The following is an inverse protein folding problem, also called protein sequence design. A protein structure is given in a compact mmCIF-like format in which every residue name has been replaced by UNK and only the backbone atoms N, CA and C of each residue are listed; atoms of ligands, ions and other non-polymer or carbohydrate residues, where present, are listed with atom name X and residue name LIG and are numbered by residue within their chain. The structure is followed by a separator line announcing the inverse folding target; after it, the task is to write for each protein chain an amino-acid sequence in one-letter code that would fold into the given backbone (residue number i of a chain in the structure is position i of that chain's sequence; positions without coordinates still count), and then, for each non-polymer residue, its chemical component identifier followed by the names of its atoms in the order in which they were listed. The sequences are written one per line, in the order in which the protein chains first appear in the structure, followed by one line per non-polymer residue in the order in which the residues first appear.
data_IF_211169881385
#
_entry.id   IF_211169881385
#
_cell.length_a   1.000
_cell.length_b   1.000
_cell.length_c   1.000
_cell.angle_alpha   90.00
_cell.angle_beta   90.00
_cell.angle_gamma   90.00
#
_symmetry.space_group_name_H-M   'P 1'
#
loop_
_entity.id
_entity.type
_entity.pdbx_description
1 polymer ?
#
# COMPACT_ATOMS: atom_id res chain seq x y z
N UNK A 1 -15.87 -5.02 -1.73
CA UNK A 1 -14.79 -3.62 -2.63
C UNK A 1 -13.10 -4.68 -2.69
N UNK A 2 -12.36 -4.82 -1.29
CA UNK A 2 -11.26 -5.60 -1.36
C UNK A 2 -11.64 -6.78 -2.54
N UNK A 3 -12.32 -7.61 -2.76
CA UNK A 3 -12.41 -8.76 -4.02
C UNK A 3 -12.23 -7.77 -5.35
N UNK A 4 -12.17 -6.51 -5.59
CA UNK A 4 -11.67 -6.07 -6.71
C UNK A 4 -10.03 -5.76 -6.86
N UNK A 5 -9.92 -6.33 -5.65
CA UNK A 5 -8.33 -5.97 -6.11
C UNK A 5 -7.28 -7.39 -6.34
N UNK A 6 -6.51 -6.89 -7.44
CA UNK A 6 -6.06 -7.54 -8.25
C UNK A 6 -7.14 -8.16 -9.69
N UNK A 7 -7.15 -9.35 -10.15
CA UNK A 7 -7.65 -9.27 -11.18
C UNK A 7 -6.94 -8.39 -12.26
N UNK A 8 -6.20 -7.56 -12.56
CA UNK A 8 -5.54 -6.84 -13.31
C UNK A 8 -5.24 -7.12 -14.64
N UNK A 9 -6.05 -6.24 -15.45
CA UNK A 9 -6.19 -6.65 -17.32
C UNK A 9 -4.49 -7.19 -17.90
N UNK A 10 -4.30 -7.38 -18.78
CA UNK A 10 -3.14 -7.88 -19.59
C UNK A 10 -3.34 -6.57 -20.73
N UNK A 11 -2.36 -6.28 -21.12
CA UNK A 11 -2.84 -5.43 -22.42
C UNK A 11 -1.75 -5.82 -23.25
N UNK A 12 -1.63 -6.05 -24.40
CA UNK A 12 -0.40 -6.50 -25.50
C UNK A 12 0.31 -5.20 -26.24
N UNK A 13 1.38 -4.78 -25.86
CA UNK A 13 1.62 -3.50 -26.40
C UNK A 13 1.90 -3.77 -28.37
N UNK A 14 1.24 -3.97 -29.16
CA UNK A 14 1.12 -4.29 -30.40
C UNK A 14 1.66 -3.01 -31.06
N UNK A 15 1.93 -1.78 -30.73
CA UNK A 15 1.84 -0.69 -31.80
C UNK A 15 3.63 -0.03 -31.10
N UNK A 16 4.14 -0.37 -30.00
CA UNK A 16 5.18 -0.45 -29.72
C UNK A 16 5.91 -1.40 -30.17
N UNK A 17 5.63 -2.76 -30.25
CA UNK A 17 6.51 -3.73 -30.80
C UNK A 17 6.56 -3.62 -32.16
N UNK A 18 5.36 -3.07 -32.97
CA UNK A 18 5.42 -2.43 -34.80
C UNK A 18 6.67 -1.44 -35.17
N UNK A 19 6.61 -0.22 -33.98
CA UNK A 19 7.36 0.90 -34.17
C UNK A 19 8.82 0.68 -33.88
N UNK A 20 9.32 -0.43 -32.86
CA UNK A 20 10.59 -0.93 -32.69
C UNK A 20 11.28 -2.12 -33.50
N UNK A 21 10.16 -3.03 -33.54
CA UNK A 21 10.40 -4.10 -34.86
C UNK A 21 11.45 -5.24 -33.40
N UNK A 22 10.42 -5.23 -32.60
CA UNK A 22 10.76 -6.04 -31.53
C UNK A 22 10.06 -7.68 -31.85
N UNK A 23 10.61 -8.63 -31.94
CA UNK A 23 10.28 -10.07 -32.52
C UNK A 23 10.14 -10.57 -30.76
N UNK A 24 10.02 -10.51 -29.62
CA UNK A 24 9.28 -10.54 -28.12
C UNK A 24 7.60 -9.80 -28.54
N UNK A 25 6.81 -10.59 -27.69
CA UNK A 25 5.37 -10.07 -27.54
C UNK A 25 6.03 -9.03 -26.33
N UNK A 26 5.40 -8.26 -26.06
CA UNK A 26 5.52 -7.15 -25.25
C UNK A 26 3.85 -7.73 -24.51
N UNK A 27 3.65 -7.79 -23.21
CA UNK A 27 2.32 -7.96 -22.81
C UNK A 27 2.73 -7.45 -21.18
N UNK A 28 2.17 -6.03 -21.23
CA UNK A 28 1.95 -5.81 -19.43
C UNK A 28 1.00 -5.72 -18.33
N UNK A 29 1.07 -6.01 -17.65
CA UNK A 29 -0.13 -6.26 -16.41
C UNK A 29 -0.72 -5.09 -15.74
N UNK A 30 -1.52 -4.14 -16.07
CA UNK A 30 -1.97 -2.94 -16.09
C UNK A 30 -2.43 -2.76 -14.06
N UNK A 31 -1.50 -2.43 -13.37
CA UNK A 31 -2.22 -2.30 -11.72
C UNK A 31 -2.67 -0.97 -11.49
N UNK A 32 -2.77 -0.09 -12.47
CA UNK A 32 -3.50 0.99 -12.46
C UNK A 32 -5.12 0.58 -12.24
N UNK A 33 -5.86 -0.40 -12.43
CA UNK A 33 -6.79 -0.72 -12.10
C UNK A 33 -7.23 -1.63 -11.35
N UNK A 34 -6.31 -1.29 -10.32
CA UNK A 34 -7.20 -1.67 -8.86
C UNK A 34 -7.76 -0.94 -7.88
N UNK A 35 -8.10 -0.60 -7.42
CA UNK A 35 -9.64 -0.09 -6.62
C UNK A 35 -8.50 1.44 -6.27
N UNK A 36 -7.81 1.29 -5.75
CA UNK A 36 -7.07 2.50 -5.22
C UNK A 36 -5.99 3.04 -6.02
N UNK A 37 -5.99 2.48 -7.73
CA UNK A 37 -4.56 2.38 -8.65
C UNK A 37 -3.74 2.26 -9.04
N UNK A 38 -3.17 1.75 -7.84
CA UNK A 38 -1.71 1.12 -8.01
C UNK A 38 -1.68 -0.52 -7.57
N UNK A 39 -0.47 -0.96 -7.80
CA UNK A 39 0.07 -2.61 -7.66
C UNK A 39 0.05 -2.39 -5.82
N UNK A 40 -0.07 -1.52 -4.93
CA UNK A 40 0.23 -1.35 -3.81
C UNK A 40 -1.04 -1.66 -2.80
N UNK A 41 -1.92 -1.85 -3.69
CA UNK A 41 -3.48 -1.75 -2.87
C UNK A 41 -3.41 -3.37 -2.52
N UNK A 42 -2.68 -4.01 -3.66
CA UNK A 42 -2.43 -5.81 -3.44
C UNK A 42 -1.94 -6.08 -1.83
N UNK A 43 -0.56 -5.02 -1.88
CA UNK A 43 0.40 -5.57 -0.53
C UNK A 43 -0.36 -5.13 0.65
N UNK A 44 -1.21 -3.66 0.76
CA UNK A 44 -2.14 -3.31 1.69
C UNK A 44 -3.02 -4.61 1.83
N UNK A 45 -3.59 -4.98 1.28
CA UNK A 45 -4.81 -5.86 1.47
C UNK A 45 -3.76 -7.28 2.70
N UNK A 46 -3.00 -7.47 1.79
CA UNK A 46 -2.45 -8.90 2.03
C UNK A 46 -1.14 -8.84 3.52
N UNK A 47 -1.16 -7.21 3.70
CA UNK A 47 -0.85 -7.12 5.47
C UNK A 47 -1.69 -7.08 6.44
N UNK A 48 -2.86 -6.67 5.90
CA UNK A 48 -3.74 -6.49 6.72
C UNK A 48 -4.28 -8.01 7.13
N UNK A 49 -4.67 -8.48 5.90
CA UNK A 49 -4.98 -9.81 6.48
C UNK A 49 -4.25 -10.72 7.02
N UNK A 50 -2.90 -10.86 6.63
CA UNK A 50 -2.25 -11.20 7.76
C UNK A 50 -2.12 -10.95 8.83
N UNK A 51 -2.47 -10.01 9.23
CA UNK A 51 -2.29 -9.05 10.59
C UNK A 51 -3.52 -9.92 11.13
N UNK A 52 -4.75 -9.60 10.55
CA UNK A 52 -6.04 -10.23 11.18
C UNK A 52 -5.83 -12.03 11.34
N UNK A 53 -5.57 -12.75 10.77
CA UNK A 53 -5.02 -14.16 10.88
C UNK A 53 -4.60 -14.33 11.77
N UNK A 54 -3.05 -13.40 12.24
CA UNK A 54 -2.44 -13.55 13.39
C UNK A 54 -3.47 -13.14 14.75
N UNK A 55 -4.27 -12.60 14.86
CA UNK A 55 -4.78 -12.17 15.57
C UNK A 55 -4.07 -10.64 16.13
N UNK A 56 -3.64 -10.19 15.28
CA UNK A 56 -2.04 -9.11 16.12
C UNK A 56 -3.32 -7.96 15.56
N UNK A 57 -4.12 -7.81 14.75
CA UNK A 57 -4.82 -6.52 14.26
C UNK A 57 -6.37 -7.19 14.22
N UNK A 58 -6.89 -6.53 15.67
CA UNK A 58 -8.56 -6.58 16.13
C UNK A 58 -9.44 -5.68 15.82
N UNK A 59 -10.48 -6.17 15.52
CA UNK A 59 -11.85 -5.28 15.29
C UNK A 59 -11.42 -3.67 16.21
N UNK A 60 -11.64 -2.62 15.50
CA UNK A 60 -11.36 -1.49 15.95
C UNK A 60 -9.86 -1.10 16.26
N UNK A 61 -8.89 -2.28 15.93
CA UNK A 61 -7.55 -1.45 16.14
C UNK A 61 -7.13 -0.21 15.67
N UNK A 62 -6.12 0.48 15.60
CA UNK A 62 -5.50 1.34 14.74
C UNK A 62 -4.49 0.90 14.21
N UNK A 63 -4.42 1.02 13.18
CA UNK A 63 -3.08 0.76 12.05
C UNK A 63 -2.56 2.11 11.90
N UNK A 64 -1.00 1.76 12.13
CA UNK A 64 -0.27 3.01 12.32
C UNK A 64 0.84 2.30 10.65
N UNK A 65 0.99 3.52 9.70
CA UNK A 65 2.36 3.56 9.29
C UNK A 65 2.56 4.65 8.56
N UNK A 66 4.45 4.38 8.46
CA UNK A 66 5.22 5.35 8.22
C UNK A 66 5.51 5.35 6.61
N UNK A 67 4.54 5.83 5.91
CA UNK A 67 4.34 6.09 4.25
C UNK A 67 4.04 7.30 4.19
N UNK A 68 4.48 7.69 2.58
CA UNK A 68 3.87 8.95 2.10
C UNK A 68 3.66 8.36 0.43
N UNK A 69 3.56 7.25 0.22
CA UNK A 69 3.27 6.89 -1.27
C UNK A 69 1.85 6.16 -1.45
N UNK A 70 2.18 5.50 -2.16
CA UNK A 70 0.77 4.02 -2.92
C UNK A 70 0.57 3.26 -1.68
N UNK A 71 1.80 2.75 -1.02
CA UNK A 71 1.24 1.83 0.30
C UNK A 71 -0.33 2.63 0.76
N UNK A 72 0.55 3.70 1.51
CA UNK A 72 -0.69 4.94 2.32
C UNK A 72 -2.16 4.83 1.54
N UNK A 73 -1.73 4.73 0.00
CA UNK A 73 -3.43 5.31 -0.64
C UNK A 73 -3.82 3.76 -0.35
N UNK A 74 -3.35 3.04 -1.02
CA UNK A 74 -4.05 1.06 -0.51
C UNK A 74 -4.08 0.85 1.18
N UNK A 75 -3.62 1.45 1.84
CA UNK A 75 -3.79 1.38 3.58
C UNK A 75 -5.16 2.02 3.76
N UNK A 76 -5.61 3.36 3.31
CA UNK A 76 -6.26 4.22 3.47
C UNK A 76 -7.87 3.32 2.80
N UNK A 77 -8.02 2.65 1.27
CA UNK A 77 -8.55 2.57 0.78
C UNK A 77 -9.31 0.89 1.84
N UNK A 78 -7.87 0.09 1.92
CA UNK A 78 -8.39 -1.37 3.08
C UNK A 78 -9.05 -1.09 4.46
N UNK A 79 -8.24 0.36 4.70
CA UNK A 79 -8.93 0.51 6.25
C UNK A 79 -10.24 1.15 6.34
N UNK A 80 -10.69 1.86 5.60
CA UNK A 80 -12.05 2.62 4.93
C UNK A 80 -12.78 0.87 5.04
N UNK A 81 -12.58 0.44 3.91
CA UNK A 81 -13.02 -0.55 4.00
C UNK A 81 -13.92 -1.49 4.66
N UNK A 82 -12.55 -1.75 5.67
CA UNK A 82 -12.64 -3.31 6.72
C UNK A 82 -12.96 -2.27 8.09
N UNK A 83 -13.40 -0.87 8.17
CA UNK A 83 -13.28 -0.12 9.22
C UNK A 83 -12.49 0.23 10.39
N UNK A 84 -11.04 0.13 9.88
CA UNK A 84 -10.33 -0.14 10.90
C UNK A 84 -9.65 1.63 10.78
N UNK A 85 -9.16 1.78 11.98
CA UNK A 85 -8.77 3.51 12.12
C UNK A 85 -7.26 3.77 11.47
N UNK A 86 -6.65 4.46 10.47
CA UNK A 86 -5.73 4.70 9.97
C UNK A 86 -4.92 6.02 10.45
N UNK A 87 -3.47 5.77 10.86
CA UNK A 87 -2.80 6.83 11.10
C UNK A 87 -1.90 6.53 10.03
N UNK A 88 -1.22 7.84 9.47
CA UNK A 88 -0.19 8.04 8.68
C UNK A 88 0.36 8.87 9.09
N UNK A 89 2.22 8.44 9.19
CA UNK A 89 3.23 9.31 9.65
C UNK A 89 3.93 9.61 8.10
N UNK A 90 4.31 11.13 7.88
CA UNK A 90 5.17 11.03 6.81
C UNK A 90 5.71 12.94 6.56
N UNK A 91 6.73 13.29 6.05
CA UNK A 91 7.35 14.39 5.77
C UNK A 91 6.15 15.21 5.41
N UNK A 92 6.39 16.52 5.80
CA UNK A 92 5.74 17.45 5.88
C UNK A 92 5.84 18.27 4.33
N UNK A 93 6.51 17.76 3.88
CA UNK A 93 7.55 17.90 2.34
C UNK A 93 6.63 17.46 1.11
N UNK A 94 5.58 16.00 1.53
CA UNK A 94 4.59 15.39 0.70
C UNK A 94 3.99 16.54 -0.24
N UNK A 95 3.07 16.22 -1.21
CA UNK A 95 2.45 16.93 -1.85
C UNK A 95 0.83 17.17 -1.12
N UNK A 96 0.45 18.50 -1.82
CA UNK A 96 -0.84 18.90 -0.84
C UNK A 96 -2.38 18.17 -1.51
N UNK A 97 -1.88 17.73 -2.79
CA UNK A 97 -2.99 16.83 -3.42
C UNK A 97 -2.85 15.39 -2.56
N UNK A 98 -1.75 14.57 -2.35
CA UNK A 98 -1.31 13.73 -1.85
C UNK A 98 -2.38 13.41 -0.28
N UNK A 99 -1.83 14.48 0.29
CA UNK A 99 -2.23 14.76 1.62
C UNK A 99 -4.00 14.64 1.34
N UNK A 100 -4.49 15.32 0.69
CA UNK A 100 -6.11 15.42 0.44
C UNK A 100 -6.58 14.23 0.17
N UNK A 101 -6.01 13.80 -0.90
CA UNK A 101 -6.41 11.91 -1.31
C UNK A 101 -6.92 11.53 -0.01
N UNK A 102 -5.18 11.35 0.65
CA UNK A 102 -5.85 10.03 2.02
C UNK A 102 -6.41 10.50 3.35
N UNK A 103 -6.48 12.07 3.19
CA UNK A 103 -7.35 12.38 4.04
C UNK A 103 -9.03 11.82 3.40
N UNK A 104 -9.40 12.20 2.52
CA UNK A 104 -10.86 11.69 1.88
C UNK A 104 -10.76 10.25 1.88
N UNK A 105 -9.88 9.67 1.77
CA UNK A 105 -10.16 8.19 2.06
C UNK A 105 -10.61 7.93 3.71
N UNK A 106 -10.33 9.32 5.22
CA UNK A 106 -10.33 8.57 5.76
C UNK A 106 -9.19 8.29 7.04
N UNK A 107 -7.84 8.40 6.04
CA UNK A 107 -7.11 8.63 7.00
C UNK A 107 -6.76 9.87 7.97
N UNK A 108 -6.08 9.44 9.04
CA UNK A 108 -5.46 10.83 9.96
C UNK A 108 -3.71 10.86 9.41
N UNK A 109 -3.20 11.88 9.74
CA UNK A 109 -2.18 12.38 8.82
C UNK A 109 -1.43 13.21 9.96
N UNK A 110 0.09 12.70 10.54
CA UNK A 110 0.60 12.96 11.07
C UNK A 110 2.02 13.50 10.49
N UNK A 111 2.20 14.61 10.48
CA UNK A 111 3.37 15.44 9.51
C UNK A 111 4.50 15.66 10.51
N UNK A 112 6.30 15.54 10.09
CA UNK A 112 6.86 15.22 10.73
C UNK A 112 7.58 16.51 9.45
N UNK A 113 9.16 17.06 10.46
CA UNK A 113 9.94 17.89 9.90
C UNK A 113 10.48 16.87 8.50
N UNK A 114 10.10 17.73 7.30
CA UNK A 114 11.02 17.58 6.43
C UNK A 114 12.45 17.02 6.19
N UNK A 115 13.54 17.98 6.99
CA UNK A 115 14.50 17.59 7.51
C UNK A 115 14.85 16.00 7.67
N UNK A 116 14.28 15.44 8.53
CA UNK A 116 14.00 14.52 9.03
C UNK A 116 14.09 13.00 8.34
N UNK A 117 13.43 13.64 6.69
CA UNK A 117 13.02 12.54 5.93
C UNK A 117 12.47 11.22 6.54
N UNK A 118 12.13 9.98 6.17
CA UNK A 118 11.81 8.83 6.62
C UNK A 118 11.66 8.79 7.54
N UNK A 119 12.92 9.17 8.16
CA UNK A 119 13.35 8.69 9.58
C UNK A 119 12.62 8.82 10.47
N UNK A 120 12.35 10.21 10.51
CA UNK A 120 11.31 10.98 11.61
C UNK A 120 10.27 10.15 11.15
N UNK A 121 9.33 10.19 10.44
CA UNK A 121 8.15 9.55 9.87
C UNK A 121 8.34 7.92 10.76
N UNK A 122 9.31 7.16 10.56
CA UNK A 122 9.18 5.88 11.52
C UNK A 122 9.14 6.53 12.60
N UNK A 123 10.35 7.09 13.40
CA UNK A 123 10.24 7.32 14.89
C UNK A 123 8.59 7.99 14.95
N UNK A 124 8.20 8.87 14.70
CA UNK A 124 6.76 9.19 14.95
C UNK A 124 5.69 8.04 14.74
N UNK A 125 5.91 7.21 14.22
CA UNK A 125 4.92 5.93 14.03
C UNK A 125 5.05 5.47 15.10
N UNK A 126 6.70 4.67 15.43
CA UNK A 126 6.75 4.18 16.56
C UNK A 126 6.83 4.64 17.86
N UNK A 127 6.38 6.26 18.19
CA UNK A 127 5.94 6.63 19.33
C UNK A 127 4.51 6.81 19.39
N UNK A 128 3.37 7.18 18.33
CA UNK A 128 2.34 6.84 18.35
C UNK A 128 1.96 4.97 18.88
N UNK A 129 2.42 4.31 18.36
CA UNK A 129 2.44 3.09 18.55
C UNK A 129 2.43 2.97 20.08
N UNK A 130 3.30 3.33 20.59
CA UNK A 130 3.87 3.49 22.26
C UNK A 130 2.77 3.98 22.98
N UNK A 131 1.71 4.77 22.26
CA UNK A 131 0.67 6.03 23.12
C UNK A 131 -0.32 5.01 22.77
N UNK A 132 -0.96 4.29 21.70
CA UNK A 132 -1.96 3.93 21.27
C UNK A 132 -2.30 2.90 21.56
N UNK A 133 -3.00 2.26 22.77
CA UNK A 133 -3.41 1.15 22.99
C UNK A 133 -3.67 0.14 21.95
N UNK A 134 -3.85 -0.94 21.76
CA UNK A 134 -4.00 -1.85 20.48
C UNK A 134 -3.83 -1.26 19.27
N UNK A 135 -2.86 -0.58 18.96
CA UNK A 135 -2.09 -0.33 17.70
C UNK A 135 -1.37 -1.04 17.04
N UNK A 136 -1.30 -1.05 15.45
CA UNK A 136 -0.27 -1.96 14.89
C UNK A 136 0.48 -1.08 13.67
N UNK A 137 1.51 -1.42 13.41
CA UNK A 137 2.46 -0.90 12.80
C UNK A 137 2.78 -2.03 11.46
N UNK A 138 2.41 -2.17 10.63
CA UNK A 138 1.93 -2.88 9.34
C UNK A 138 3.79 -3.34 8.91
N UNK A 139 4.58 -2.41 8.58
CA UNK A 139 5.93 -2.53 8.61
C UNK A 139 6.27 -3.06 7.15
N UNK A 140 5.73 -2.05 6.28
CA UNK A 140 5.44 -2.65 4.53
C UNK A 140 7.12 -2.86 4.15
N UNK A 141 8.19 -2.60 4.69
CA UNK A 141 9.48 -3.17 4.26
C UNK A 141 10.35 -4.53 4.96
N UNK A 142 9.85 -4.81 6.22
CA UNK A 142 9.93 -6.17 6.62
C UNK A 142 8.63 -7.23 6.71
N UNK A 143 7.55 -6.61 6.54
CA UNK A 143 6.70 -7.35 6.76
C UNK A 143 6.73 -8.52 5.41
N UNK A 144 6.77 -10.12 5.84
CA UNK A 144 6.65 -10.90 4.65
C UNK A 144 5.41 -11.22 4.36
N UNK A 145 4.11 -10.78 4.19
CA UNK A 145 3.23 -10.73 3.70
C UNK A 145 3.31 -9.96 2.17
N UNK A 146 3.89 -8.87 2.34
CA UNK A 146 4.46 -8.18 0.91
C UNK A 146 5.00 -8.92 -0.07
N UNK A 147 6.33 -9.64 0.14
CA UNK A 147 6.71 -10.18 -0.94
C UNK A 147 5.70 -11.53 -1.46
N UNK A 148 5.56 -12.21 -0.31
CA UNK A 148 4.53 -13.41 -0.52
C UNK A 148 3.39 -13.12 -1.35
N UNK A 149 2.44 -11.68 -1.41
CA UNK A 149 1.40 -11.24 -1.99
C UNK A 149 1.87 -11.63 -4.01
N UNK A 150 3.20 -10.83 -3.77
CA UNK A 150 3.42 -10.83 -5.26
C UNK A 150 4.18 -12.02 -5.60
N UNK A 151 4.56 -12.90 -5.02
CA UNK A 151 5.03 -14.35 -5.68
C UNK A 151 3.96 -15.16 -5.90
N UNK A 152 2.65 -14.88 -5.21
CA UNK A 152 1.28 -15.70 -5.61
C UNK A 152 0.68 -15.31 -6.84
N UNK A 153 0.71 -13.84 -6.80
CA UNK A 153 -0.26 -13.22 -8.35
C UNK A 153 0.48 -12.48 -9.32
N UNK A 154 2.13 -12.24 -9.49
CA UNK A 154 2.74 -11.37 -10.41
C UNK A 154 3.88 -12.54 -10.75
N UNK A 155 4.83 -12.35 -9.86
CA UNK A 155 6.55 -13.11 -9.65
C UNK A 155 5.95 -15.06 -10.16
N UNK A 156 4.82 -15.51 -10.10
CA UNK A 156 5.01 -17.04 -10.50
C UNK A 156 5.11 -17.19 -11.75
N UNK A 157 4.26 -16.16 -12.30
CA UNK A 157 5.48 -16.84 -14.18
C UNK A 157 6.31 -16.54 -14.58
N UNK A 158 6.93 -15.55 -13.62
CA UNK A 158 8.88 -15.33 -13.96
C UNK A 158 9.62 -16.33 -13.83
N UNK A 159 8.97 -17.12 -12.58
CA UNK A 159 10.07 -18.21 -11.76
C UNK A 159 10.58 -19.37 -12.32
N UNK A 160 9.65 -19.99 -12.83
CA UNK A 160 9.49 -21.12 -14.15
C UNK A 160 10.43 -20.60 -15.34
#
# INVERSE_FOLDING_TARGET
MTDLVGNTPLLELSNYNKSNDLKARLIVKIESFNPAGSVKDRIALAMVEDAETKGVLQPGSTIIEPTSGNTGVGLAFVAAVKGYKLILTMPDTMSVERRNLLKALGAELVLTPGADGMKGAIAKAEELKAATSGSVILQQFENPANPAMHLRLSLIHISE
#
